data_IF_916651671616
#
_entry.id   IF_916651671616
#
_cell.length_a   1.000
_cell.length_b   1.000
_cell.length_c   1.000
_cell.angle_alpha   90.00
_cell.angle_beta   90.00
_cell.angle_gamma   90.00
#
_symmetry.space_group_name_H-M   'P 1'
#
loop_
_entity.id
_entity.type
_entity.pdbx_description
1 polymer ?
#
# COMPACT_ATOMS: atom_id res chain seq x y z
N UNK A 1 -21.01 16.74 4.51
CA UNK A 1 -19.72 17.50 3.95
C UNK A 1 -19.08 17.24 2.86
N UNK A 2 -18.83 18.26 1.89
CA UNK A 2 -18.03 18.19 0.68
C UNK A 2 -16.96 18.33 0.50
N UNK A 3 -15.83 16.95 0.61
CA UNK A 3 -14.60 16.87 0.19
C UNK A 3 -13.95 16.66 -1.55
N UNK A 4 -13.00 17.41 -1.03
CA UNK A 4 -12.17 17.49 -2.12
C UNK A 4 -10.78 16.87 -2.12
N UNK A 5 -10.69 15.82 -2.65
CA UNK A 5 -9.44 14.62 -2.90
C UNK A 5 -8.69 14.42 -3.81
N UNK A 6 -7.31 15.09 -3.52
CA UNK A 6 -6.68 15.54 -4.91
C UNK A 6 -5.07 14.45 -4.50
N UNK A 7 -5.16 13.68 -5.50
CA UNK A 7 -3.82 12.39 -5.76
C UNK A 7 -3.09 12.26 -6.80
N UNK A 8 -1.97 12.16 -7.30
CA UNK A 8 -1.16 11.91 -8.54
C UNK A 8 -1.40 10.39 -8.51
N UNK A 9 -2.23 9.96 -8.01
CA UNK A 9 -2.25 7.66 -8.38
C UNK A 9 -3.51 7.76 -7.84
N UNK A 10 -4.08 7.20 -8.64
CA UNK A 10 -5.74 6.34 -8.69
C UNK A 10 -6.18 5.45 -9.38
N UNK A 11 -6.94 4.40 -8.54
CA UNK A 11 -7.36 3.41 -9.89
C UNK A 11 -7.02 3.74 -11.09
N UNK A 12 -6.93 3.64 -12.29
CA UNK A 12 -6.56 1.89 -11.92
C UNK A 12 -4.46 1.51 -11.46
N UNK A 13 -4.37 2.56 -10.83
CA UNK A 13 -2.80 2.85 -10.37
C UNK A 13 -3.04 1.70 -9.55
N UNK A 14 -2.07 0.35 -9.03
CA UNK A 14 -1.70 -0.16 -7.77
C UNK A 14 -0.60 0.01 -7.04
N UNK A 15 -1.05 0.63 -5.96
CA UNK A 15 0.00 1.33 -5.49
C UNK A 15 -0.43 1.53 -3.45
N UNK A 16 -0.06 1.55 -2.54
CA UNK A 16 -0.81 2.12 -1.01
C UNK A 16 -1.20 3.33 -1.52
N UNK A 17 -0.88 4.46 -1.96
CA UNK A 17 -1.55 5.40 -2.25
C UNK A 17 -2.77 5.60 -3.08
N UNK A 18 -2.68 4.89 -3.75
CA UNK A 18 -4.01 4.75 -4.59
C UNK A 18 -5.07 3.86 -3.93
N UNK A 19 -4.81 2.94 -3.17
CA UNK A 19 -5.36 2.49 -2.34
C UNK A 19 -6.14 2.85 -1.25
N UNK A 20 -4.98 3.69 -0.35
CA UNK A 20 -5.69 4.47 0.27
C UNK A 20 -6.37 5.54 0.29
N UNK A 21 -6.61 6.33 -0.47
CA UNK A 21 -7.33 7.18 -1.50
C UNK A 21 -8.49 6.49 -1.64
N UNK A 22 -8.67 5.73 -2.78
CA UNK A 22 -9.66 4.65 -3.18
C UNK A 22 -10.12 4.13 -1.84
N UNK A 23 -9.82 3.66 -0.47
CA UNK A 23 -10.37 3.23 0.32
C UNK A 23 -11.16 4.67 1.23
N UNK A 24 -10.20 5.66 1.06
CA UNK A 24 -10.99 6.96 1.72
C UNK A 24 -12.07 7.44 1.30
N UNK A 25 -11.94 7.68 -0.45
CA UNK A 25 -12.97 8.01 -0.93
C UNK A 25 -14.29 7.50 -1.00
N UNK A 26 -14.57 5.76 -0.98
CA UNK A 26 -15.25 5.06 -0.18
C UNK A 26 -15.91 4.58 0.99
N UNK A 27 -15.38 5.39 1.49
CA UNK A 27 -15.48 5.05 3.34
C UNK A 27 -16.22 6.48 3.38
N UNK A 28 -16.05 7.24 3.00
CA UNK A 28 -16.49 8.64 2.91
C UNK A 28 -18.14 8.70 2.19
N UNK A 29 -18.41 8.52 0.68
CA UNK A 29 -19.08 8.03 0.58
C UNK A 29 -20.42 7.34 0.85
N UNK A 30 -19.65 6.20 1.50
CA UNK A 30 -20.63 5.29 2.27
C UNK A 30 -21.02 5.93 3.35
N UNK A 31 -20.65 7.35 3.69
CA UNK A 31 -21.32 8.02 5.22
C UNK A 31 -22.13 9.21 4.91
N UNK A 32 -22.23 9.10 3.30
CA UNK A 32 -23.44 10.06 3.36
C UNK A 32 -22.79 11.59 2.98
N UNK A 33 -20.73 11.38 2.65
CA UNK A 33 -20.40 13.02 2.42
C UNK A 33 -20.16 12.53 0.75
N UNK A 34 -20.50 13.87 0.31
CA UNK A 34 -20.23 13.88 -1.18
C UNK A 34 -19.08 14.29 -1.69
N UNK A 35 -17.94 13.54 -2.40
CA UNK A 35 -16.94 13.58 -2.44
C UNK A 35 -16.28 13.72 -3.97
N UNK A 36 -15.72 14.90 -4.28
CA UNK A 36 -14.91 14.66 -6.12
C UNK A 36 -13.07 14.69 -5.43
N UNK A 37 -12.81 13.61 -6.35
CA UNK A 37 -11.80 13.00 -6.49
C UNK A 37 -10.56 13.82 -7.59
N UNK A 38 -9.82 14.20 -7.78
CA UNK A 38 -9.32 15.15 -8.44
C UNK A 38 -7.61 13.98 -8.79
N UNK A 39 -7.68 13.66 -10.00
CA UNK A 39 -6.10 12.62 -10.52
C UNK A 39 -5.92 13.07 -11.57
N UNK A 40 -5.05 12.55 -12.10
CA UNK A 40 -4.98 12.22 -13.36
C UNK A 40 -4.85 11.59 -14.39
N UNK A 41 -5.91 11.63 -15.65
CA UNK A 41 -5.87 10.57 -16.56
C UNK A 41 -5.19 9.43 -16.81
N UNK A 42 -5.40 8.22 -16.57
CA UNK A 42 -4.56 7.14 -16.79
C UNK A 42 -4.08 6.93 -18.57
N UNK A 43 -4.74 7.35 -19.08
CA UNK A 43 -4.67 7.47 -20.68
C UNK A 43 -4.84 8.82 -20.86
N UNK A 44 -4.12 9.15 -22.33
CA UNK A 44 -4.19 10.46 -22.92
C UNK A 44 -5.43 10.77 -23.45
N UNK A 45 -5.93 12.22 -22.78
CA UNK A 45 -7.66 12.50 -23.07
C UNK A 45 -7.45 14.22 -22.68
N UNK A 46 -8.52 14.33 -22.63
CA UNK A 46 -9.18 15.90 -22.42
C UNK A 46 -9.83 15.70 -20.93
N UNK A 47 -9.84 17.13 -20.33
CA UNK A 47 -10.33 17.17 -18.96
C UNK A 47 -12.03 16.43 -18.84
N UNK A 48 -12.62 15.62 -18.06
CA UNK A 48 -13.24 14.75 -17.93
C UNK A 48 -13.33 14.29 -16.77
N UNK A 49 -15.10 14.33 -16.26
CA UNK A 49 -15.41 13.63 -14.80
C UNK A 49 -16.11 12.38 -15.13
N UNK A 50 -15.71 11.56 -14.66
CA UNK A 50 -16.40 10.15 -14.56
C UNK A 50 -17.40 10.25 -13.17
N UNK A 51 -18.09 9.73 -12.75
CA UNK A 51 -18.49 9.79 -11.54
C UNK A 51 -18.12 10.69 -10.77
N UNK A 52 -17.72 10.55 -9.42
CA UNK A 52 -17.17 11.29 -8.27
C UNK A 52 -15.70 11.52 -8.59
N UNK A 53 -14.94 11.01 -9.88
CA UNK A 53 -13.96 11.50 -10.80
C UNK A 53 -13.72 12.49 -11.76
N UNK A 54 -12.96 13.37 -11.30
CA UNK A 54 -12.19 14.46 -11.75
C UNK A 54 -11.25 13.85 -12.64
N UNK A 55 -10.87 13.52 -13.70
CA UNK A 55 -9.47 13.12 -14.60
C UNK A 55 -8.79 14.43 -15.18
N UNK A 56 -7.62 15.09 -14.75
CA UNK A 56 -7.08 16.02 -14.93
C UNK A 56 -6.33 15.38 -16.32
N UNK A 57 -5.79 16.12 -17.36
CA UNK A 57 -5.27 15.78 -18.86
C UNK A 57 -3.63 16.00 -17.97
N UNK A 58 -2.72 14.87 -18.28
CA UNK A 58 -1.09 15.27 -18.06
C UNK A 58 -0.38 14.97 -19.28
N UNK A 59 1.10 14.83 -19.29
CA UNK A 59 1.91 14.43 -19.89
C UNK A 59 2.47 12.86 -19.66
N UNK A 60 2.63 12.18 -20.30
CA UNK A 60 3.16 10.56 -19.26
C UNK A 60 4.78 10.51 -19.18
N UNK A 61 5.18 10.47 -18.23
CA UNK A 61 7.09 10.60 -17.47
C UNK A 61 6.75 9.05 -17.53
N UNK A 62 7.40 8.68 -18.43
CA UNK A 62 8.18 7.41 -18.52
C UNK A 62 9.36 6.78 -17.64
N UNK A 63 9.99 7.92 -16.97
CA UNK A 63 10.92 7.42 -16.10
C UNK A 63 10.48 8.01 -14.72
N UNK A 64 9.40 8.56 -14.85
CA UNK A 64 9.01 8.48 -13.18
C UNK A 64 7.86 7.86 -12.57
N UNK A 65 8.12 6.75 -13.07
CA UNK A 65 7.21 5.41 -12.49
C UNK A 65 5.55 5.27 -13.49
N UNK A 66 5.62 5.92 -14.26
CA UNK A 66 4.07 6.59 -14.97
C UNK A 66 3.15 7.77 -14.69
N UNK A 67 4.03 8.56 -13.39
CA UNK A 67 3.63 9.47 -13.12
C UNK A 67 2.75 10.29 -14.36
N UNK A 68 1.82 11.45 -14.44
CA UNK A 68 1.75 12.53 -15.59
C UNK A 68 2.15 14.02 -14.81
N UNK A 69 2.56 14.43 -15.76
CA UNK A 69 2.71 16.11 -15.28
C UNK A 69 1.18 16.50 -15.93
N UNK A 70 0.62 17.63 -14.62
CA UNK A 70 -0.32 18.15 -15.33
C UNK A 70 -0.39 19.56 -14.83
N UNK A 71 -1.15 20.28 -15.87
CA UNK A 71 -1.12 21.69 -15.95
C UNK A 71 -1.62 22.32 -14.83
N UNK A 72 -1.26 22.77 -13.89
CA UNK A 72 -1.48 23.03 -12.93
C UNK A 72 -2.08 24.53 -12.49
N UNK A 73 -2.14 24.92 -13.71
CA UNK A 73 -2.64 26.75 -14.36
C UNK A 73 -3.95 25.99 -14.49
N UNK A 74 -4.44 25.20 -14.92
CA UNK A 74 -5.27 25.12 -15.69
C UNK A 74 -6.74 25.98 -15.41
N UNK A 75 -7.67 26.93 -16.28
CA UNK A 75 -8.51 26.94 -15.48
C UNK A 75 -10.03 26.40 -14.93
N UNK A 76 -9.99 25.35 -16.59
CA UNK A 76 -11.22 24.29 -16.24
C UNK A 76 -11.07 23.96 -15.11
N UNK A 77 -10.15 22.89 -14.74
CA UNK A 77 -10.49 22.41 -13.28
C UNK A 77 -10.91 23.00 -12.29
N UNK A 78 -9.99 24.18 -12.35
CA UNK A 78 -10.48 25.09 -10.75
C UNK A 78 -11.75 25.53 -11.34
N UNK A 79 -12.34 25.87 -11.77
CA UNK A 79 -13.87 26.09 -12.05
C UNK A 79 -14.87 25.05 -11.55
N UNK A 80 -14.49 23.83 -12.10
CA UNK A 80 -15.32 22.43 -11.57
C UNK A 80 -15.51 22.36 -9.94
N UNK A 81 -14.23 22.82 -9.30
CA UNK A 81 -14.05 22.50 -7.96
C UNK A 81 -14.30 23.54 -7.22
N UNK A 82 -14.15 24.78 -7.57
CA UNK A 82 -15.14 25.97 -7.41
C UNK A 82 -16.74 25.84 -7.08
N UNK A 83 -17.34 25.09 -7.99
CA UNK A 83 -18.12 24.51 -8.22
C UNK A 83 -19.28 24.03 -7.62
N UNK A 84 -17.69 22.72 -7.17
CA UNK A 84 -18.48 21.54 -6.18
C UNK A 84 -18.49 22.21 -4.58
N UNK A 85 -17.50 23.33 -4.34
CA UNK A 85 -17.65 24.21 -3.41
C UNK A 85 -17.65 23.17 -1.92
N UNK A 86 -16.27 22.84 -1.95
CA UNK A 86 -15.81 21.33 -0.91
C UNK A 86 -15.42 22.64 -0.14
N UNK A 87 -15.78 21.68 1.31
CA UNK A 87 -15.66 22.33 2.81
C UNK A 87 -14.36 22.24 3.53
N UNK A 88 -13.79 21.00 2.67
CA UNK A 88 -12.20 20.58 3.14
C UNK A 88 -11.19 19.92 1.68
N UNK A 89 -10.05 20.06 1.51
CA UNK A 89 -9.44 19.89 0.10
C UNK A 89 -8.34 18.85 1.31
N UNK A 90 -8.04 17.55 0.48
CA UNK A 90 -7.53 16.86 1.20
C UNK A 90 -6.20 15.95 0.21
N UNK A 91 -5.13 16.72 0.21
CA UNK A 91 -3.93 16.51 -0.74
C UNK A 91 -3.33 14.87 0.12
N UNK A 92 -3.38 13.92 -1.22
CA UNK A 92 -2.62 12.56 -0.91
C UNK A 92 -1.35 12.73 -1.44
N UNK A 93 -1.23 13.22 -2.62
CA UNK A 93 0.43 13.37 -3.05
C UNK A 93 1.04 14.80 -2.97
N UNK A 94 2.47 15.00 -3.13
CA UNK A 94 2.82 16.01 -3.99
C UNK A 94 3.65 16.75 -5.40
N UNK A 95 2.92 15.61 -5.97
CA UNK A 95 3.71 16.03 -7.59
C UNK A 95 2.47 16.77 -8.25
N UNK A 96 2.31 16.73 -9.32
CA UNK A 96 1.37 18.15 -9.87
C UNK A 96 0.27 18.49 -9.14
N UNK A 97 -0.55 17.16 -9.11
CA UNK A 97 -2.16 17.51 -8.47
C UNK A 97 -1.96 18.28 -7.02
N UNK A 98 -0.57 17.36 -6.35
CA UNK A 98 -0.38 18.23 -5.19
C UNK A 98 -0.35 19.77 -4.81
N UNK A 99 0.43 20.14 -6.31
CA UNK A 99 0.28 21.32 -6.18
C UNK A 99 -0.59 21.92 -6.49
N UNK A 100 -1.70 21.54 -7.47
CA UNK A 100 -3.00 22.44 -7.90
C UNK A 100 -3.87 22.15 -6.33
N UNK A 101 -3.48 20.98 -5.64
CA UNK A 101 -4.57 21.41 -4.47
C UNK A 101 -4.42 22.18 -3.48
N UNK A 102 -3.19 22.50 -3.11
CA UNK A 102 -2.59 23.87 -2.57
C UNK A 102 -2.57 25.19 -2.90
N UNK A 103 -3.20 25.00 -4.50
CA UNK A 103 -3.18 26.59 -5.29
C UNK A 103 -4.63 27.14 -5.33
N UNK A 104 -5.31 25.74 -4.85
CA UNK A 104 -7.36 25.54 -5.11
C UNK A 104 -7.50 26.03 -3.68
N UNK A 105 -7.09 25.48 -2.33
CA UNK A 105 -6.79 25.60 -1.31
C UNK A 105 -6.67 27.13 -1.20
N UNK A 106 -5.22 27.92 -1.66
CA UNK A 106 -5.61 29.52 -1.54
C UNK A 106 -6.02 30.63 -2.30
N UNK A 107 -6.38 29.89 -2.88
CA UNK A 107 -7.19 30.74 -3.65
C UNK A 107 -8.68 31.25 -3.65
N UNK A 108 -9.32 29.74 -3.37
CA UNK A 108 -10.64 29.65 -2.92
C UNK A 108 -10.96 29.77 -0.50
N UNK A 109 -10.04 29.84 -0.46
CA UNK A 109 -10.05 30.00 1.23
C UNK A 109 -10.42 28.80 1.72
N UNK A 110 -9.72 27.44 1.28
CA UNK A 110 -10.16 26.37 2.09
C UNK A 110 -9.47 25.60 2.83
N UNK A 111 -9.57 24.93 3.93
CA UNK A 111 -8.96 24.13 4.70
C UNK A 111 -8.23 23.27 3.67
N UNK A 112 -6.75 22.75 4.60
CA UNK A 112 -6.01 21.84 3.47
C UNK A 112 -5.31 20.87 4.78
N UNK A 113 -5.78 19.81 4.42
CA UNK A 113 -5.40 18.49 4.52
C UNK A 113 -4.39 17.67 4.23
N UNK A 114 -3.47 17.59 4.94
CA UNK A 114 -1.89 16.43 4.03
C UNK A 114 -1.94 14.95 4.62
N UNK A 115 -2.08 14.41 3.88
CA UNK A 115 -1.13 12.93 4.09
C UNK A 115 0.21 12.94 3.61
N UNK A 116 0.95 12.40 4.25
CA UNK A 116 2.44 12.09 3.62
C UNK A 116 2.19 10.27 3.88
N UNK A 117 2.64 10.02 2.51
CA UNK A 117 2.33 8.52 2.27
C UNK A 117 3.55 8.16 2.23
N UNK A 118 4.36 9.10 1.93
CA UNK A 118 6.07 8.36 1.24
C UNK A 118 7.12 9.30 1.86
N UNK A 119 8.14 8.59 2.07
CA UNK A 119 9.51 9.21 2.28
C UNK A 119 10.12 8.91 0.56
N UNK A 120 10.33 10.80 0.46
CA UNK A 120 10.60 10.81 -0.90
C UNK A 120 12.22 10.81 -0.59
N UNK A 121 13.00 10.77 0.29
CA UNK A 121 14.10 10.28 -0.20
C UNK A 121 14.39 9.43 -0.66
N UNK A 122 13.80 7.99 0.11
CA UNK A 122 14.04 6.63 -0.81
C UNK A 122 13.77 6.64 -2.46
N UNK A 123 13.35 7.88 -2.58
CA UNK A 123 13.37 7.88 -4.21
C UNK A 123 14.01 8.96 -5.04
N UNK A 124 14.92 9.43 -4.12
CA UNK A 124 15.95 9.87 -5.06
C UNK A 124 17.29 9.40 -5.87
N UNK A 125 17.42 8.37 -5.33
CA UNK A 125 18.17 7.14 -5.93
C UNK A 125 17.72 7.10 -7.34
N UNK A 126 16.55 7.14 -7.93
CA UNK A 126 15.98 6.30 -8.79
C UNK A 126 15.70 7.61 -9.57
N UNK A 127 15.49 8.61 -9.31
CA UNK A 127 15.24 10.02 -9.96
C UNK A 127 16.64 10.75 -10.69
N UNK A 128 17.95 10.21 -9.74
CA UNK A 128 19.05 10.76 -9.90
C UNK A 128 20.34 9.41 -10.38
N UNK A 129 19.88 8.86 -10.52
CA UNK A 129 20.75 7.25 -10.45
C UNK A 129 22.10 7.85 -9.81
N UNK A 130 22.15 8.13 -8.53
CA UNK A 130 22.48 7.87 -7.72
C UNK A 130 24.15 9.52 -8.12
N UNK A 131 23.50 9.77 -9.29
CA UNK A 131 24.17 11.18 -9.32
C UNK A 131 23.67 12.58 -8.44
N UNK A 132 24.60 13.22 -7.47
CA UNK A 132 24.01 14.17 -6.56
C UNK A 132 22.78 13.70 -5.88
N UNK A 133 22.94 12.47 -5.15
CA UNK A 133 21.60 12.12 -4.06
C UNK A 133 21.47 13.06 -2.87
N UNK A 134 22.94 13.11 -1.97
CA UNK A 134 23.11 13.82 -1.28
C UNK A 134 22.49 15.83 -0.92
N UNK A 135 22.25 16.24 -2.50
CA UNK A 135 21.71 17.52 -2.99
C UNK A 135 20.35 17.36 -2.66
N UNK A 136 19.95 16.22 -3.39
CA UNK A 136 18.79 15.80 -3.60
C UNK A 136 17.40 15.72 -2.57
N UNK A 137 18.51 14.52 -1.77
CA UNK A 137 17.60 14.45 -0.42
C UNK A 137 17.93 15.89 0.59
N UNK A 138 18.52 16.72 0.75
CA UNK A 138 18.74 17.51 1.45
C UNK A 138 17.33 18.11 0.86
N UNK A 139 17.28 18.55 -0.42
CA UNK A 139 16.50 19.67 -1.50
C UNK A 139 14.97 18.94 -0.82
N UNK A 140 14.88 17.76 -0.91
CA UNK A 140 13.46 16.70 -0.48
C UNK A 140 13.23 16.93 1.30
N UNK A 141 14.25 17.19 1.85
CA UNK A 141 14.09 17.79 3.13
C UNK A 141 13.38 18.78 3.62
N UNK A 142 14.29 19.51 2.72
CA UNK A 142 13.73 20.78 3.12
C UNK A 142 12.16 21.62 2.63
N UNK A 143 12.07 20.79 1.21
CA UNK A 143 10.54 20.81 1.08
C UNK A 143 9.61 19.92 1.56
N UNK A 144 10.05 18.80 2.40
CA UNK A 144 8.99 18.08 3.17
C UNK A 144 8.58 18.65 4.50
N UNK A 145 9.71 19.66 4.99
CA UNK A 145 9.39 20.36 6.17
C UNK A 145 8.42 21.48 5.70
N UNK A 146 8.94 22.60 4.92
CA UNK A 146 8.15 23.59 4.37
C UNK A 146 6.63 23.44 4.10
N UNK A 147 6.27 22.28 3.36
CA UNK A 147 5.67 21.72 2.75
C UNK A 147 4.52 21.74 3.76
N UNK A 148 4.91 20.53 4.90
CA UNK A 148 3.95 20.14 6.44
C UNK A 148 3.52 21.59 7.06
N UNK A 149 4.57 22.57 7.32
CA UNK A 149 3.90 23.65 8.06
C UNK A 149 2.85 24.76 6.88
N UNK A 150 2.77 24.33 5.63
CA UNK A 150 1.98 25.03 5.43
C UNK A 150 0.34 24.85 4.87
N UNK A 151 0.29 23.19 5.59
CA UNK A 151 -0.71 22.41 5.66
C UNK A 151 -1.45 23.17 6.96
N UNK A 152 -3.21 23.38 7.08
CA UNK A 152 -4.11 23.17 8.09
C UNK A 152 -3.93 22.01 8.72
N UNK A 153 -3.65 20.98 8.44
CA UNK A 153 -3.78 19.77 9.57
C UNK A 153 -2.50 18.72 9.01
N UNK A 154 -1.79 18.03 8.92
CA UNK A 154 -0.98 16.95 9.04
C UNK A 154 -1.23 15.52 8.89
N UNK A 155 -1.04 14.75 8.79
CA UNK A 155 -1.20 13.45 8.93
C UNK A 155 -0.12 12.17 8.24
N UNK A 156 0.04 11.10 9.06
CA UNK A 156 1.38 10.70 8.49
C UNK A 156 0.41 9.09 8.78
N UNK A 157 0.85 7.99 8.00
CA UNK A 157 0.38 6.75 8.37
C UNK A 157 0.95 6.02 9.40
N UNK A 158 1.82 6.53 10.23
CA UNK A 158 2.55 5.75 11.15
C UNK A 158 3.80 6.50 11.58
N UNK A 159 3.72 6.50 13.14
CA UNK A 159 4.93 6.95 14.12
C UNK A 159 6.22 6.74 13.17
N UNK A 160 6.76 6.08 12.59
CA UNK A 160 8.00 6.13 11.95
C UNK A 160 8.16 7.45 10.97
N UNK A 161 7.18 7.29 9.83
CA UNK A 161 6.66 8.88 9.26
C UNK A 161 6.86 9.55 10.05
N UNK A 162 6.15 9.61 11.62
CA UNK A 162 5.59 11.11 12.19
C UNK A 162 7.00 11.44 12.66
N UNK A 163 8.29 10.23 13.07
CA UNK A 163 9.50 10.86 13.66
C UNK A 163 10.43 11.28 12.67
N UNK A 164 10.11 10.51 11.28
CA UNK A 164 10.91 11.09 10.55
C UNK A 164 10.73 12.50 9.92
N UNK A 165 9.55 13.04 10.04
CA UNK A 165 8.98 14.53 9.78
C UNK A 165 9.25 15.38 10.89
N UNK A 166 9.61 14.50 12.26
CA UNK A 166 10.10 15.27 13.28
C UNK A 166 11.61 15.43 13.33
N UNK A 167 12.23 14.50 12.40
CA UNK A 167 13.90 14.67 12.66
C UNK A 167 14.23 15.78 11.44
N UNK A 168 13.38 16.37 10.31
CA UNK A 168 13.52 17.66 9.69
C UNK A 168 13.54 18.50 10.32
N UNK A 169 12.87 18.30 11.45
CA UNK A 169 12.91 19.94 12.23
C UNK A 169 11.08 20.39 12.21
N UNK A 170 10.23 19.67 11.99
CA UNK A 170 8.32 20.07 12.06
C UNK A 170 8.28 20.34 12.97
N UNK A 171 7.68 21.23 13.30
CA UNK A 171 7.12 21.85 14.90
C UNK A 171 5.65 21.91 14.57
N UNK A 172 5.10 21.03 13.61
CA UNK A 172 3.72 21.00 13.26
C UNK A 172 3.08 20.01 14.41
N UNK A 173 1.69 19.79 14.75
CA UNK A 173 1.02 18.55 15.08
C UNK A 173 0.84 17.96 14.07
N UNK A 174 0.98 16.45 14.07
CA UNK A 174 1.34 15.23 12.77
C UNK A 174 0.29 14.62 13.89
N UNK A 175 -0.76 14.19 13.20
CA UNK A 175 -1.82 13.08 13.42
C UNK A 175 -0.96 11.50 13.15
N UNK A 176 -1.20 10.60 13.19
CA UNK A 176 -0.60 9.05 12.97
C UNK A 176 -2.42 8.47 12.77
N UNK A 177 -2.41 8.67 11.55
CA UNK A 177 -3.77 7.41 11.16
C UNK A 177 -3.20 6.82 9.92
N UNK A 178 -3.29 5.44 10.45
CA UNK A 178 -3.52 4.61 9.16
C UNK A 178 -3.91 4.51 8.22
N UNK A 179 -3.98 3.69 7.11
CA UNK A 179 -5.02 3.45 6.13
C UNK A 179 -5.32 2.39 6.34
N UNK A 180 -7.08 3.18 6.29
CA UNK A 180 -7.73 1.93 6.33
C UNK A 180 -8.00 0.99 5.36
N UNK A 181 -8.53 -0.32 6.08
CA UNK A 181 -8.43 -1.55 4.82
C UNK A 181 -9.91 -1.96 5.26
N UNK A 182 -10.82 -2.60 4.27
CA UNK A 182 -12.26 -2.83 4.37
C UNK A 182 -11.69 -4.84 4.35
N UNK A 183 -12.43 -4.56 5.57
CA UNK A 183 -11.76 -6.16 6.17
C UNK A 183 -12.81 -6.98 5.73
N UNK A 184 -13.79 -6.52 5.08
CA UNK A 184 -15.07 -7.12 4.33
C UNK A 184 -14.62 -8.30 3.29
N UNK A 185 -13.80 -7.70 2.34
CA UNK A 185 -13.45 -8.43 0.63
C UNK A 185 -12.79 -9.43 1.26
N UNK A 186 -11.80 -9.59 2.36
CA UNK A 186 -10.90 -10.81 2.84
C UNK A 186 -11.71 -11.91 3.49
N UNK A 187 -13.13 -11.82 4.15
CA UNK A 187 -14.04 -12.72 4.77
C UNK A 187 -13.85 -13.96 3.27
N UNK A 188 -13.57 -15.26 4.13
CA UNK A 188 -13.79 -16.11 3.09
C UNK A 188 -15.12 -16.40 2.20
N UNK A 189 -16.11 -15.71 3.15
CA UNK A 189 -17.38 -16.17 2.76
C UNK A 189 -17.80 -14.91 1.15
N UNK A 190 -16.92 -13.95 1.00
CA UNK A 190 -17.35 -13.29 -0.11
C UNK A 190 -16.32 -13.60 -1.09
N UNK A 191 -15.52 -14.85 -0.70
CA UNK A 191 -14.49 -15.51 -2.25
C UNK A 191 -15.42 -16.46 -2.71
N UNK A 192 -14.94 -16.49 -4.40
CA UNK A 192 -15.51 -17.71 -5.00
C UNK A 192 -15.01 -19.18 -4.99
N UNK A 193 -15.37 -19.66 -3.89
CA UNK A 193 -14.87 -21.07 -3.81
C UNK A 193 -15.19 -22.03 -4.91
N UNK A 194 -15.85 -21.79 -5.85
CA UNK A 194 -15.72 -22.92 -7.20
C UNK A 194 -14.25 -22.01 -8.03
N UNK A 195 -14.08 -20.78 -8.43
CA UNK A 195 -13.12 -20.26 -9.20
C UNK A 195 -11.87 -20.53 -8.46
N UNK A 196 -11.54 -20.77 -6.81
CA UNK A 196 -10.61 -21.24 -6.11
C UNK A 196 -9.88 -22.46 -6.35
N UNK A 197 -11.48 -23.37 -6.44
CA UNK A 197 -10.91 -24.80 -7.07
C UNK A 197 -10.66 -25.12 -8.53
N UNK A 198 -11.30 -24.02 -8.92
CA UNK A 198 -10.99 -24.27 -10.46
C UNK A 198 -9.15 -23.66 -11.14
N UNK A 199 -8.85 -22.92 -10.42
CA UNK A 199 -7.61 -22.42 -10.05
C UNK A 199 -6.44 -22.92 -10.10
N UNK A 200 -6.81 -23.87 -8.66
CA UNK A 200 -5.94 -24.80 -7.67
C UNK A 200 -5.83 -25.97 -8.85
N UNK A 201 -6.94 -26.60 -9.07
CA UNK A 201 -6.44 -27.75 -10.45
C UNK A 201 -5.75 -27.31 -11.60
N UNK A 202 -6.15 -26.46 -11.80
CA UNK A 202 -5.71 -25.62 -13.32
C UNK A 202 -4.48 -25.33 -13.24
N UNK A 203 -3.70 -25.20 -12.09
CA UNK A 203 -2.57 -24.78 -11.60
C UNK A 203 -1.73 -25.64 -10.67
N UNK A 204 -2.00 -27.39 -10.52
CA UNK A 204 -1.59 -28.13 -10.00
C UNK A 204 -1.26 -28.24 -8.64
N UNK A 205 -2.25 -27.12 -7.81
CA UNK A 205 -1.95 -27.54 -6.87
C UNK A 205 -3.19 -28.14 -6.32
N UNK A 206 -2.64 -29.10 -5.14
CA UNK A 206 -3.11 -30.50 -4.75
C UNK A 206 -3.91 -30.03 -3.04
N UNK A 207 -4.76 -30.61 -2.82
CA UNK A 207 -5.44 -30.60 -1.22
C UNK A 207 -4.04 -30.62 -0.16
N UNK A 208 -3.00 -31.07 -0.32
CA UNK A 208 -1.86 -31.66 0.09
C UNK A 208 -0.46 -30.32 0.29
N UNK A 209 -0.80 -29.56 -0.97
CA UNK A 209 0.01 -28.99 -1.19
C UNK A 209 0.56 -27.27 -0.57
N UNK A 210 1.61 -27.15 -0.26
CA UNK A 210 1.82 -25.81 0.67
C UNK A 210 1.94 -24.39 -0.67
N UNK A 211 0.91 -23.77 -0.08
CA UNK A 211 1.19 -22.60 -1.37
C UNK A 211 1.61 -21.31 -0.09
N UNK A 212 2.74 -20.74 -0.85
CA UNK A 212 3.58 -19.55 -0.31
C UNK A 212 3.08 -18.74 -1.49
N UNK A 213 2.54 -17.32 -1.00
CA UNK A 213 2.17 -16.39 -1.69
C UNK A 213 3.20 -15.46 -1.39
N UNK A 214 4.03 -14.52 -2.48
CA UNK A 214 4.45 -12.96 -2.32
C UNK A 214 3.56 -12.26 -2.92
N UNK A 215 2.77 -11.28 -2.82
CA UNK A 215 2.15 -9.77 -3.24
C UNK A 215 2.53 -8.75 -3.23
N UNK A 216 2.43 -8.02 -4.35
CA UNK A 216 3.01 -6.42 -4.38
C UNK A 216 4.03 -6.34 -5.60
N UNK A 217 4.01 -5.02 -5.36
CA UNK A 217 5.12 -4.79 -6.46
C UNK A 217 6.51 -5.20 -6.83
N UNK A 218 6.54 -5.93 -8.20
CA UNK A 218 7.74 -6.75 -7.87
C UNK A 218 9.04 -5.90 -8.28
N UNK A 219 9.39 -4.88 -6.74
CA UNK A 219 11.02 -4.06 -6.93
C UNK A 219 11.73 -4.58 -6.24
N UNK A 220 12.85 -3.61 -6.84
CA UNK A 220 14.25 -4.17 -5.17
C UNK A 220 13.98 -4.09 -4.11
N UNK A 221 13.49 -2.63 -3.92
CA UNK A 221 13.05 -2.40 -2.63
C UNK A 221 11.97 -3.05 -1.60
N UNK A 222 11.61 -4.28 -2.18
CA UNK A 222 10.75 -5.42 -2.08
C UNK A 222 11.31 -6.72 -1.56
N UNK A 223 12.61 -6.97 -1.64
CA UNK A 223 13.47 -8.08 -1.30
C UNK A 223 12.78 -9.63 -1.85
N UNK A 224 11.73 -9.46 -2.98
CA UNK A 224 11.43 -10.83 -3.02
C UNK A 224 12.31 -11.83 -3.08
N UNK A 225 13.47 -11.24 -3.98
CA UNK A 225 14.47 -12.44 -3.82
C UNK A 225 15.38 -12.95 -2.70
N UNK A 226 14.83 -12.31 -1.92
CA UNK A 226 14.99 -13.21 -0.21
C UNK A 226 14.31 -13.89 0.00
N UNK A 227 12.99 -14.04 0.27
CA UNK A 227 12.10 -14.84 0.25
C UNK A 227 11.85 -15.86 -0.29
N UNK A 228 12.22 -15.99 -1.70
CA UNK A 228 12.53 -16.76 -2.52
C UNK A 228 14.04 -17.88 -2.77
N UNK A 229 14.96 -16.87 -1.93
CA UNK A 229 15.77 -18.07 -1.59
C UNK A 229 15.68 -18.40 -0.56
N UNK A 230 14.63 -18.23 0.32
CA UNK A 230 14.42 -19.07 2.13
C UNK A 230 13.48 -20.18 1.66
N UNK A 231 12.26 -19.82 0.70
CA UNK A 231 11.65 -21.05 0.01
C UNK A 231 12.89 -22.04 -0.47
N UNK A 232 13.45 -21.75 -1.59
CA UNK A 232 14.49 -22.57 -2.03
C UNK A 232 15.24 -23.64 -1.37
N UNK A 233 15.73 -23.09 -0.19
CA UNK A 233 16.18 -23.56 0.69
C UNK A 233 15.26 -24.67 1.54
N UNK A 234 13.97 -24.10 2.14
CA UNK A 234 12.77 -24.73 2.64
C UNK A 234 13.07 -26.04 1.78
N UNK A 235 12.63 -25.70 0.13
CA UNK A 235 11.98 -26.85 -0.41
C UNK A 235 13.43 -27.94 -0.66
N UNK A 236 14.61 -27.64 -0.87
CA UNK A 236 15.82 -28.68 -0.59
C UNK A 236 15.51 -29.00 0.69
N UNK A 237 15.27 -28.87 1.84
CA UNK A 237 15.56 -29.59 3.25
C UNK A 237 14.75 -30.54 3.36
N UNK A 238 13.47 -30.15 2.55
CA UNK A 238 12.20 -30.84 2.58
C UNK A 238 11.43 -31.20 1.05
N UNK A 239 12.23 -32.16 0.38
CA UNK A 239 11.44 -32.56 -1.12
C UNK A 239 10.88 -33.26 -0.74
N UNK A 240 10.25 -33.82 0.06
CA UNK A 240 9.01 -34.99 0.07
C UNK A 240 7.72 -34.63 0.43
N UNK A 241 7.81 -32.37 0.58
CA UNK A 241 6.49 -31.84 0.34
C UNK A 241 6.22 -31.04 -0.62
N UNK A 242 5.35 -31.20 -1.26
CA UNK A 242 4.69 -30.75 -2.33
C UNK A 242 4.14 -29.02 -1.87
N UNK A 243 4.65 -28.40 -2.68
CA UNK A 243 5.11 -26.48 -2.58
C UNK A 243 5.02 -26.33 -3.58
N UNK A 244 3.91 -25.15 -3.33
CA UNK A 244 4.47 -24.14 -4.62
C UNK A 244 4.00 -22.66 -3.86
N UNK A 245 5.02 -21.68 -5.14
CA UNK A 245 5.01 -20.46 -4.26
C UNK A 245 4.56 -19.42 -5.87
N UNK A 246 3.04 -18.46 -5.55
CA UNK A 246 2.25 -17.90 -6.12
C UNK A 246 3.41 -16.37 -6.20
N UNK A 247 3.63 -15.47 -7.08
CA UNK A 247 3.92 -14.38 -6.91
C UNK A 247 3.20 -13.58 -7.57
N UNK A 248 2.08 -12.64 -7.26
CA UNK A 248 1.24 -11.79 -7.76
C UNK A 248 1.58 -10.39 -7.45
N UNK A 249 1.68 -9.66 -8.50
CA UNK A 249 1.96 -8.16 -9.12
C UNK A 249 3.07 -8.27 -10.24
N UNK A 250 3.12 -7.00 -10.55
CA UNK A 250 4.10 -6.32 -11.91
C UNK A 250 5.09 -5.45 -11.40
N UNK A 251 6.36 -5.63 -12.27
CA UNK A 251 7.50 -4.49 -11.88
C UNK A 251 8.88 -4.77 -12.08
N UNK A 252 9.63 -4.13 -12.37
CA UNK A 252 10.62 -3.69 -13.48
C UNK A 252 11.74 -4.95 -12.80
N UNK A 253 11.56 -5.96 -11.67
CA UNK A 253 12.25 -6.76 -11.43
C UNK A 253 11.78 -8.49 -11.46
N UNK A 254 10.85 -8.55 -12.34
CA UNK A 254 10.32 -9.50 -12.77
C UNK A 254 11.53 -10.84 -13.25
N UNK A 255 11.55 -10.29 -14.46
CA UNK A 255 12.95 -10.84 -15.25
C UNK A 255 14.43 -11.31 -14.51
N UNK A 256 14.70 -10.49 -13.35
CA UNK A 256 15.71 -10.93 -12.40
C UNK A 256 15.26 -11.85 -11.45
N UNK A 257 13.76 -11.80 -11.31
CA UNK A 257 13.25 -13.08 -10.18
C UNK A 257 13.20 -14.09 -11.20
N UNK A 258 12.73 -14.03 -11.88
CA UNK A 258 12.55 -15.23 -12.93
C UNK A 258 14.11 -15.92 -13.11
N UNK A 259 14.73 -15.46 -13.75
CA UNK A 259 16.62 -16.18 -13.93
C UNK A 259 16.80 -16.73 -12.26
N UNK A 260 16.58 -16.08 -10.91
CA UNK A 260 16.65 -16.15 -9.69
C UNK A 260 16.32 -17.46 -9.48
N UNK A 261 15.12 -17.80 -9.82
CA UNK A 261 14.12 -19.28 -9.68
C UNK A 261 15.04 -20.24 -10.93
N UNK A 262 15.42 -19.74 -11.79
CA UNK A 262 16.40 -20.83 -12.81
C UNK A 262 17.22 -21.59 -12.09
N UNK A 263 18.31 -20.57 -11.43
CA UNK A 263 19.09 -20.85 -10.48
C UNK A 263 19.51 -21.57 -9.56
N UNK A 264 18.17 -21.04 -9.25
CA UNK A 264 18.13 -22.19 -7.89
C UNK A 264 17.24 -23.32 -8.22
N UNK A 265 16.71 -23.66 -9.40
CA UNK A 265 16.19 -24.97 -10.03
C UNK A 265 14.83 -24.81 -9.63
N UNK A 266 14.11 -24.23 -8.87
CA UNK A 266 12.81 -23.86 -8.84
C UNK A 266 11.56 -23.55 -9.36
N UNK A 267 12.04 -22.99 -10.76
CA UNK A 267 11.10 -22.64 -11.85
C UNK A 267 9.83 -23.29 -12.06
N UNK A 268 9.72 -24.65 -11.69
CA UNK A 268 8.51 -25.37 -11.61
C UNK A 268 7.64 -25.36 -10.43
N UNK A 269 7.94 -24.69 -9.51
CA UNK A 269 7.21 -24.78 -7.71
C UNK A 269 6.87 -23.32 -7.71
N UNK A 270 7.24 -22.26 -8.65
CA UNK A 270 6.96 -20.63 -8.50
C UNK A 270 6.16 -20.44 -9.89
N UNK A 271 5.23 -19.88 -9.73
CA UNK A 271 4.73 -18.68 -10.44
C UNK A 271 3.72 -17.43 -10.62
N UNK A 272 4.21 -16.84 -11.60
CA UNK A 272 4.38 -15.67 -11.75
C UNK A 272 3.28 -15.28 -12.29
N UNK A 273 2.09 -14.60 -11.53
CA UNK A 273 0.87 -14.38 -11.90
C UNK A 273 0.80 -13.34 -12.90
N UNK A 274 1.19 -12.03 -12.39
CA UNK A 274 0.90 -11.21 -13.08
C UNK A 274 0.42 -10.06 -12.10
N UNK A 275 0.18 -9.25 -13.08
CA UNK A 275 -0.85 -7.57 -12.31
C UNK A 275 -2.43 -8.16 -11.85
N UNK A 276 -2.85 -7.96 -10.88
CA UNK A 276 -4.36 -8.22 -10.29
C UNK A 276 -5.01 -7.01 -10.04
N UNK A 277 -6.26 -6.58 -9.95
CA UNK A 277 -6.99 -6.13 -9.80
C UNK A 277 -7.17 -6.12 -8.10
N UNK A 278 -6.78 -4.60 -7.67
CA UNK A 278 -7.49 -4.87 -5.89
C UNK A 278 -8.15 -5.25 -5.12
N UNK A 279 -9.68 -5.92 -6.00
CA UNK A 279 -10.90 -6.30 -5.82
C UNK A 279 -10.48 -8.36 -5.75
N UNK A 280 -9.54 -8.60 -7.04
CA UNK A 280 -9.06 -9.90 -7.13
C UNK A 280 -7.84 -10.33 -5.87
N UNK A 281 -7.39 -9.23 -4.97
CA UNK A 281 -5.58 -9.64 -3.97
C UNK A 281 -6.71 -10.68 -3.15
N UNK A 282 -8.07 -10.24 -2.68
CA UNK A 282 -8.50 -11.37 -1.47
C UNK A 282 -8.48 -12.99 -2.16
N UNK A 283 -8.62 -13.01 -3.26
CA UNK A 283 -8.88 -14.20 -3.71
C UNK A 283 -7.25 -15.17 -3.59
N UNK A 284 -6.08 -14.54 -4.03
CA UNK A 284 -4.50 -14.73 -4.01
C UNK A 284 -4.41 -15.42 -2.34
N UNK A 285 -4.61 -14.28 -1.34
CA UNK A 285 -4.47 -14.40 -0.02
C UNK A 285 -5.33 -15.66 0.51
N UNK A 286 -6.55 -16.50 0.27
CA UNK A 286 -7.17 -17.36 0.36
C UNK A 286 -6.68 -18.65 -0.52
N UNK A 287 -6.37 -18.68 -1.32
CA UNK A 287 -5.06 -20.20 -2.07
C UNK A 287 -3.91 -20.54 -0.90
N UNK A 288 -3.42 -19.26 -0.21
CA UNK A 288 -1.77 -19.50 0.57
C UNK A 288 -2.61 -19.91 1.78
N UNK A 289 -1.27 -21.04 2.19
CA UNK A 289 -1.04 -20.98 3.58
C UNK A 289 -0.46 -19.81 4.64
N UNK A 290 0.60 -19.30 3.95
CA UNK A 290 1.74 -18.61 4.35
C UNK A 290 1.69 -17.48 3.03
N UNK A 291 1.84 -15.77 4.08
CA UNK A 291 1.89 -15.19 3.13
C UNK A 291 3.31 -14.77 3.86
N UNK A 292 4.42 -14.76 2.29
CA UNK A 292 5.68 -14.25 3.12
C UNK A 292 5.83 -12.72 2.14
N UNK A 293 6.52 -11.72 3.21
CA UNK A 293 7.18 -10.63 2.99
C UNK A 293 8.56 -10.71 3.28
N UNK A 294 9.67 -10.10 2.30
CA UNK A 294 11.05 -9.94 2.90
C UNK A 294 11.61 -7.95 2.75
N UNK A 295 10.26 -7.44 2.69
CA UNK A 295 10.27 -5.82 2.45
C UNK A 295 10.53 -5.26 3.52
N UNK A 296 12.38 -4.37 3.60
CA UNK A 296 12.24 -3.55 4.88
C UNK A 296 11.73 -1.92 4.51
N UNK A 297 11.19 -1.76 3.65
CA UNK A 297 10.84 -0.32 2.91
C UNK A 297 9.28 -0.02 3.60
N UNK A 298 8.59 -0.73 4.27
CA UNK A 298 7.34 -0.49 4.75
C UNK A 298 6.82 0.64 5.59
N UNK A 299 6.35 1.72 5.03
CA UNK A 299 5.78 2.82 5.95
C UNK A 299 4.62 2.14 6.80
N UNK A 300 3.86 1.24 5.96
CA UNK A 300 2.59 1.07 6.82
C UNK A 300 2.62 -1.02 7.09
N UNK A 301 2.71 -1.38 5.46
CA UNK A 301 2.72 -2.60 5.58
C UNK A 301 1.66 -3.48 5.23
N UNK A 302 0.72 -2.91 4.59
CA UNK A 302 -0.92 -3.00 3.98
C UNK A 302 -0.90 -4.13 3.94
N UNK A 303 -0.33 -4.98 2.77
CA UNK A 303 -0.09 -6.45 2.35
C UNK A 303 -0.13 -7.52 3.57
N UNK A 304 0.71 -6.94 4.77
CA UNK A 304 0.08 -8.25 5.69
C UNK A 304 -0.51 -7.88 6.76
N UNK A 305 -1.35 -6.76 6.73
CA UNK A 305 -2.97 -6.26 7.09
C UNK A 305 -3.76 -7.26 6.43
N UNK A 306 -3.65 -7.15 5.02
CA UNK A 306 -4.70 -8.03 4.18
C UNK A 306 -4.52 -8.96 4.58
N UNK A 307 -3.02 -9.52 4.43
CA UNK A 307 -2.93 -11.54 5.00
C UNK A 307 -3.48 -12.08 6.20
N UNK A 308 -3.13 -11.16 7.11
CA UNK A 308 -3.95 -11.32 8.79
C UNK A 308 -5.70 -10.91 8.62
N UNK A 309 -6.04 -10.13 7.83
CA UNK A 309 -7.69 -10.35 7.62
C UNK A 309 -8.22 -11.73 6.86
N UNK A 310 -7.47 -11.89 5.79
CA UNK A 310 -7.42 -12.58 5.00
C UNK A 310 -7.33 -14.25 6.07
N UNK A 311 -7.41 -14.05 7.34
CA UNK A 311 -6.73 -15.60 8.29
C UNK A 311 -5.74 -16.25 7.94
N UNK A 312 -4.45 -15.08 7.14
CA UNK A 312 -3.33 -15.99 6.85
C UNK A 312 -2.22 -15.75 7.78
N UNK A 313 -1.30 -17.07 7.90
CA UNK A 313 -0.26 -16.60 8.66
C UNK A 313 0.85 -16.00 7.63
N UNK A 314 1.17 -15.22 8.58
CA UNK A 314 2.62 -14.04 8.25
C UNK A 314 3.48 -14.26 8.77
N UNK A 315 4.70 -14.55 7.52
CA UNK A 315 5.60 -15.04 7.81
C UNK A 315 6.99 -13.78 6.93
N UNK A 316 7.20 -12.22 7.95
CA UNK A 316 7.56 -11.73 7.76
C UNK A 316 9.37 -11.32 7.49
N UNK A 317 10.29 -10.77 6.80
CA UNK A 317 11.50 -10.56 7.30
C UNK A 317 11.63 -9.61 8.63
N UNK A 318 12.36 -9.31 9.19
CA UNK A 318 12.08 -8.91 10.56
C UNK A 318 12.83 -7.23 10.34
N UNK A 319 11.63 -6.52 10.55
CA UNK A 319 11.56 -5.13 10.52
C UNK A 319 11.05 -4.13 11.57
N UNK A 320 11.79 -3.25 12.33
CA UNK A 320 11.31 -2.89 13.58
C UNK A 320 9.78 -1.68 13.28
N UNK A 321 9.48 -1.48 12.45
CA UNK A 321 8.50 -1.24 11.66
C UNK A 321 6.91 -1.90 11.79
N UNK A 322 7.13 -3.43 11.93
CA UNK A 322 6.16 -4.52 12.16
C UNK A 322 6.04 -4.58 13.19
N UNK A 323 6.80 -4.55 14.34
CA UNK A 323 6.66 -5.29 15.87
C UNK A 323 5.89 -4.65 16.28
N UNK A 324 5.06 -3.84 16.00
CA UNK A 324 3.47 -3.28 16.25
C UNK A 324 2.73 -4.19 15.93
N UNK A 325 2.46 -4.80 14.25
CA UNK A 325 1.73 -5.61 14.02
C UNK A 325 1.96 -7.13 14.44
N UNK A 326 2.97 -7.54 13.72
CA UNK A 326 3.55 -8.86 13.91
C UNK A 326 4.29 -9.40 15.38
N UNK A 327 3.63 -9.62 16.36
CA UNK A 327 4.76 -9.99 17.29
C UNK A 327 4.85 -11.91 16.92
N UNK A 328 5.95 -11.78 16.98
CA UNK A 328 6.31 -13.31 16.08
C UNK A 328 6.01 -14.45 17.66
N UNK A 329 5.36 -15.73 16.62
CA UNK A 329 4.62 -16.58 17.58
C UNK A 329 3.50 -16.62 18.14
N UNK A 330 2.89 -15.20 18.24
CA UNK A 330 1.54 -14.76 18.87
C UNK A 330 0.87 -13.94 17.45
N UNK A 331 1.02 -13.63 16.51
CA UNK A 331 0.00 -12.78 15.12
C UNK A 331 1.01 -12.90 14.03
N UNK A 332 1.93 -13.79 14.27
CA UNK A 332 2.98 -13.79 12.59
C UNK A 332 4.24 -14.48 13.05
N UNK A 333 4.94 -14.60 11.97
CA UNK A 333 6.45 -14.50 12.36
C UNK A 333 7.74 -13.79 11.89
N UNK A 334 8.56 -13.89 11.82
CA UNK A 334 9.86 -13.03 12.58
C UNK A 334 11.01 -14.53 10.80
N UNK A 335 11.74 -13.71 10.24
CA UNK A 335 13.10 -14.19 10.28
C UNK A 335 13.51 -13.30 9.81
N UNK A 336 15.35 -13.87 9.80
CA UNK A 336 16.27 -12.52 9.48
C UNK A 336 17.27 -13.39 8.38
N UNK A 337 17.46 -14.76 8.11
CA UNK A 337 17.95 -15.21 7.27
C UNK A 337 17.65 -16.46 6.58
N UNK A 338 18.40 -17.08 5.58
CA UNK A 338 17.28 -18.34 5.38
C UNK A 338 17.36 -19.31 6.14
N UNK A 339 17.89 -19.44 7.21
CA UNK A 339 18.16 -20.67 8.15
C UNK A 339 16.70 -20.00 8.75
N UNK A 340 16.63 -18.86 9.46
CA UNK A 340 15.53 -18.70 9.93
C UNK A 340 14.20 -19.21 9.76
N UNK A 341 14.41 -18.35 8.13
CA UNK A 341 13.11 -18.46 7.22
C UNK A 341 12.43 -20.21 7.35
N UNK A 342 13.51 -20.64 6.92
CA UNK A 342 13.25 -22.36 7.12
C UNK A 342 12.84 -23.32 8.30
N UNK A 343 13.11 -22.20 9.58
CA UNK A 343 13.18 -23.13 10.80
C UNK A 343 11.36 -22.04 11.32
N UNK A 344 11.15 -21.16 10.66
CA UNK A 344 9.57 -20.52 11.09
C UNK A 344 8.76 -21.12 10.02
N UNK A 345 8.59 -21.92 9.02
CA UNK A 345 8.10 -22.85 8.48
C UNK A 345 7.96 -23.98 9.22
N UNK A 346 8.96 -24.76 9.25
CA UNK A 346 8.92 -25.75 9.69
C UNK A 346 7.77 -25.87 11.07
N UNK A 347 8.53 -24.75 11.77
CA UNK A 347 6.97 -24.15 13.00
C UNK A 347 5.60 -24.03 12.52
N UNK A 348 5.58 -22.94 11.53
CA UNK A 348 4.23 -23.21 11.40
C UNK A 348 3.52 -24.49 10.65
N UNK A 349 4.24 -25.18 9.80
CA UNK A 349 3.13 -26.28 9.66
C UNK A 349 3.36 -27.29 10.05
N UNK A 350 4.35 -27.76 11.42
CA UNK A 350 4.02 -28.70 13.19
C UNK A 350 2.64 -27.96 13.58
N UNK A 351 1.87 -26.76 13.71
CA UNK A 351 1.44 -26.26 14.18
C UNK A 351 -0.11 -27.34 14.05
N UNK A 352 -0.76 -27.61 15.15
CA UNK A 352 -2.26 -28.16 15.17
C UNK A 352 -2.60 -26.93 14.91
N UNK A 353 -4.17 -27.79 14.38
CA UNK A 353 -5.48 -26.43 13.96
C UNK A 353 -5.89 -25.53 15.25
N UNK A 354 -5.88 -26.00 16.05
CA UNK A 354 -5.85 -25.08 17.67
C UNK A 354 -4.66 -23.65 17.63
N UNK A 355 -3.17 -24.41 17.68
CA UNK A 355 -1.90 -23.45 17.67
C UNK A 355 -2.83 -22.22 16.50
N UNK A 356 -2.91 -22.63 15.00
CA UNK A 356 -2.99 -22.11 13.96
C UNK A 356 -3.94 -20.64 14.13
N UNK A 357 -5.33 -21.67 14.77
CA UNK A 357 -6.72 -20.46 14.48
C UNK A 357 -5.85 -19.27 16.04
N UNK A 358 -5.41 -19.86 17.20
CA UNK A 358 -5.29 -19.06 18.10
C UNK A 358 -4.41 -17.57 17.21
N UNK A 359 -3.15 -18.03 16.75
CA UNK A 359 -2.29 -16.76 15.76
C UNK A 359 -3.37 -15.58 14.91
N UNK A 360 -4.18 -16.57 14.18
CA UNK A 360 -5.33 -15.97 13.78
C UNK A 360 -6.25 -14.98 14.29
N UNK A 361 -6.47 -15.54 15.56
CA UNK A 361 -7.62 -14.52 16.36
C UNK A 361 -6.88 -13.41 16.98
N UNK A 362 -5.42 -13.76 17.34
CA UNK A 362 -4.91 -12.48 17.48
C UNK A 362 -3.98 -11.65 16.87
N UNK A 363 -3.71 -12.11 15.43
CA UNK A 363 -3.65 -11.14 14.32
C UNK A 363 -4.80 -10.14 14.18
N UNK A 364 -5.99 -10.95 13.88
CA UNK A 364 -7.26 -9.66 13.88
C UNK A 364 -7.77 -8.80 14.85
N UNK A 365 -7.17 -9.24 16.30
CA UNK A 365 -7.36 -7.85 16.94
C UNK A 365 -6.21 -7.03 16.75
N UNK A 366 -5.47 -7.35 16.43
CA UNK A 366 -3.97 -6.24 16.08
C UNK A 366 -4.24 -5.67 14.57
N UNK A 367 -4.72 -6.02 13.67
CA UNK A 367 -5.28 -5.63 12.64
C UNK A 367 -6.55 -4.62 12.26
N UNK A 368 -7.60 -5.44 13.55
CA UNK A 368 -8.78 -4.28 13.93
C UNK A 368 -8.42 -2.73 14.25
N UNK A 369 -7.39 -2.42 14.33
CA UNK A 369 -7.21 -0.58 14.64
C UNK A 369 -6.74 0.02 13.10
N UNK A 370 -6.71 -0.93 12.28
CA UNK A 370 -6.85 -0.41 10.59
C UNK A 370 -8.32 -0.60 9.82
N UNK A 371 -9.43 -1.29 10.65
CA UNK A 371 -10.31 -1.07 9.79
C UNK A 371 -10.64 0.17 9.12
N UNK A 372 -11.56 0.44 8.40
CA UNK A 372 -11.92 1.15 7.79
C UNK A 372 -12.58 2.38 8.03
N UNK A 373 -13.68 2.03 9.02
CA UNK A 373 -14.50 2.47 10.07
C UNK A 373 -13.59 3.00 11.51
N UNK A 374 -12.92 2.60 11.77
CA UNK A 374 -11.32 3.29 12.42
C UNK A 374 -10.91 4.38 11.94
N UNK A 375 -10.80 4.36 10.99
CA UNK A 375 -10.20 5.47 9.29
C UNK A 375 -10.57 6.72 9.46
N UNK A 376 -12.29 5.99 8.91
CA UNK A 376 -12.92 7.41 8.92
C UNK A 376 -13.07 7.88 10.21
N UNK A 377 -13.47 7.56 11.12
CA UNK A 377 -13.73 7.90 12.19
C UNK A 377 -12.23 9.28 12.60
N UNK A 378 -11.48 8.49 12.34
CA UNK A 378 -10.00 9.40 13.11
C UNK A 378 -10.00 10.75 11.91
N UNK A 379 -10.02 10.03 10.38
CA UNK A 379 -10.23 11.26 9.46
C UNK A 379 -11.24 12.61 9.78
N UNK A 380 -12.31 11.82 9.83
CA UNK A 380 -13.43 13.31 10.15
C UNK A 380 -13.22 13.93 11.62
N UNK A 381 -12.28 13.63 12.69
CA UNK A 381 -12.19 14.03 13.59
C UNK A 381 -10.91 15.34 13.17
N UNK A 382 -9.96 14.96 11.86
CA UNK A 382 -8.80 15.62 11.21
C UNK A 382 -9.60 17.02 10.56
N UNK A 383 -10.31 16.75 9.67
CA UNK A 383 -11.37 17.35 8.64
C UNK A 383 -11.96 18.62 9.73
N UNK A 384 -12.91 17.96 10.79
CA UNK A 384 -14.07 18.58 11.67
C UNK A 384 -12.61 19.83 12.57
N UNK A 385 -11.37 19.74 12.86
CA UNK A 385 -10.39 20.60 13.26
C UNK A 385 -10.03 21.53 12.43
N UNK A 386 -9.42 20.92 10.94
CA UNK A 386 -9.14 21.68 10.00
C UNK A 386 -9.99 23.00 9.78
N UNK A 387 -11.38 22.28 9.92
CA UNK A 387 -12.48 23.61 9.01
C UNK A 387 -12.51 24.64 10.62
N UNK A 388 -12.37 24.00 11.80
CA UNK A 388 -12.60 24.80 12.46
C UNK A 388 -11.28 25.86 13.08
N UNK A 389 -10.11 24.95 12.88
CA UNK A 389 -8.92 26.35 12.67
C UNK A 389 -9.31 27.70 11.44
N UNK A 390 -9.59 27.36 10.46
CA UNK A 390 -9.66 28.24 9.40
C UNK A 390 -10.81 29.41 9.39
N UNK A 391 -11.81 29.09 10.40
CA UNK A 391 -12.65 29.89 10.69
C UNK A 391 -11.96 30.71 12.27
#
# INVERSE_FOLDING_TARGET
MRIAIFTDTYPPFVNGVSTSTFNLANSLMAHGHDVLVVAPRSTDGKLEQIGNVLYVPGIYLKKLYGYRFTNIFASKPMKIIKNFKPDVIHNQTDFTIGVLARRVARRLKIPIVYTYHTSYEDYTYYATHGLMDRLAKRFVRVYSKDLANRMTEFITPSEKTKEYMRSLGSDIYINVIPTGIDFSIFKKENIDMQKLQEFKDTHGIKENTKVFLLLGRIAKEKSMDVSIRGFAEYHKKHPEVDVKLLIVGGGPAKEELEQLCAELKITKLVEFIGFVGSLEVPFYYHLADIYTSASITETQGLTFMEAMAAGKTVLARFDSNLTGTIINGKTGFFFTDNASFVQQVEKIFSMNEEQHDKIIQEAYKVVDIYSIDKFYNNIMRVYNRAIRKHW
#
